data_IF_241432298662
#
_entry.id   IF_241432298662
#
_cell.length_a   1.000
_cell.length_b   1.000
_cell.length_c   1.000
_cell.angle_alpha   90.00
_cell.angle_beta   90.00
_cell.angle_gamma   90.00
#
_symmetry.space_group_name_H-M   'P 1'
#
loop_
_entity.id
_entity.type
_entity.pdbx_description
1 polymer ?
#
# COMPACT_ATOMS: atom_id res chain seq x y z
N UNK A 1 -13.18 -17.71 39.60
CA UNK A 1 -12.11 -17.45 39.26
C UNK A 1 -12.52 -16.29 37.66
N UNK A 2 -12.52 -15.09 37.76
CA UNK A 2 -12.67 -14.24 36.87
C UNK A 2 -11.13 -14.12 35.95
N UNK A 3 -10.98 -14.73 34.52
CA UNK A 3 -10.22 -14.04 34.15
C UNK A 3 -10.65 -12.99 33.18
N UNK A 4 -9.90 -12.17 33.89
CA UNK A 4 -9.18 -10.76 32.97
C UNK A 4 -8.59 -10.96 32.09
N UNK A 5 -9.29 -10.61 30.50
CA UNK A 5 -8.88 -10.64 29.28
C UNK A 5 -7.80 -9.62 29.60
N UNK A 6 -6.67 -9.49 28.84
CA UNK A 6 -5.97 -8.09 28.53
C UNK A 6 -6.97 -7.45 27.55
N UNK A 7 -6.98 -6.19 28.22
CA UNK A 7 -8.04 -4.88 26.84
C UNK A 7 -6.47 -4.63 26.54
N UNK A 8 -6.58 -5.30 25.00
CA UNK A 8 -5.95 -4.53 23.96
C UNK A 8 -6.09 -4.89 22.45
N UNK A 9 -7.30 -5.18 22.81
CA UNK A 9 -8.50 -5.12 21.12
C UNK A 9 -8.84 -4.23 20.89
N UNK A 10 -8.51 -3.23 20.26
CA UNK A 10 -9.86 -1.80 19.86
C UNK A 10 -10.35 -2.55 18.70
N UNK A 11 -11.55 -2.88 19.08
CA UNK A 11 -12.92 -3.05 17.92
C UNK A 11 -12.72 -3.30 16.74
N UNK A 12 -12.36 -1.76 16.44
CA UNK A 12 -11.76 -1.00 15.46
C UNK A 12 -10.58 -0.79 14.65
N UNK A 13 -9.78 -1.88 15.38
CA UNK A 13 -7.95 -1.68 15.24
C UNK A 13 -8.01 -2.09 14.15
N UNK A 14 -6.66 -2.24 13.40
CA UNK A 14 -6.31 -2.95 12.30
C UNK A 14 -4.85 -2.91 12.48
N UNK A 15 -3.90 -3.93 11.66
CA UNK A 15 -2.43 -4.52 11.76
C UNK A 15 -1.79 -3.56 10.98
N UNK A 16 -0.74 -3.34 10.55
CA UNK A 16 0.14 -3.06 9.48
C UNK A 16 1.77 -3.36 9.39
N UNK A 17 1.40 -3.69 8.23
CA UNK A 17 3.50 -3.81 8.35
C UNK A 17 3.89 -3.17 7.30
N UNK A 18 5.32 -2.62 6.65
CA UNK A 18 5.83 -2.02 6.53
C UNK A 18 6.33 -3.04 5.24
N UNK A 19 5.98 -3.05 3.92
CA UNK A 19 6.77 -4.34 3.22
C UNK A 19 7.94 -4.43 2.25
N UNK A 20 9.42 -3.97 3.18
CA UNK A 20 10.68 -3.56 2.47
C UNK A 20 11.11 -4.35 1.41
N UNK A 21 10.87 -6.39 1.55
CA UNK A 21 11.47 -7.00 1.03
C UNK A 21 11.26 -7.07 -0.21
N UNK A 22 12.22 -7.40 -1.47
CA UNK A 22 12.17 -7.18 -2.52
C UNK A 22 12.66 -6.02 -3.28
N UNK A 23 12.85 -5.11 -2.27
CA UNK A 23 12.85 -3.41 -2.95
C UNK A 23 14.80 -2.98 -2.96
N UNK A 24 15.52 -3.73 -2.44
CA UNK A 24 16.92 -3.93 -2.50
C UNK A 24 16.95 -2.15 -1.91
N UNK A 25 18.04 -1.44 -2.16
CA UNK A 25 18.30 -0.48 -0.98
C UNK A 25 17.69 0.63 -0.88
N UNK A 26 16.73 0.55 -1.95
CA UNK A 26 16.33 2.12 -2.09
C UNK A 26 15.01 2.33 -0.43
N UNK A 27 14.30 1.47 0.16
CA UNK A 27 13.87 1.66 1.31
C UNK A 27 14.86 2.56 2.36
N UNK A 28 16.23 2.50 2.32
CA UNK A 28 16.86 2.92 3.06
C UNK A 28 17.61 4.46 2.67
N UNK A 29 17.04 5.33 1.65
CA UNK A 29 17.36 6.17 0.72
C UNK A 29 16.59 7.31 1.17
N UNK A 30 17.18 8.24 1.99
CA UNK A 30 16.33 9.20 2.64
C UNK A 30 15.75 10.50 1.51
N UNK A 31 14.69 10.88 2.56
CA UNK A 31 13.91 11.58 1.45
C UNK A 31 13.26 12.77 2.72
N UNK A 32 13.24 14.24 2.65
CA UNK A 32 13.45 14.91 4.02
C UNK A 32 14.54 14.60 5.27
N UNK A 33 15.72 14.13 4.64
CA UNK A 33 16.49 13.53 5.90
C UNK A 33 15.80 12.64 6.84
N UNK A 34 14.83 11.47 6.21
CA UNK A 34 14.87 10.38 7.04
C UNK A 34 14.58 9.03 6.23
N UNK A 35 14.64 8.09 6.52
CA UNK A 35 14.86 6.86 5.38
C UNK A 35 13.28 6.48 4.96
N UNK A 36 13.18 6.51 4.02
CA UNK A 36 11.93 5.83 3.36
C UNK A 36 10.99 5.36 3.79
N UNK A 37 11.76 3.84 4.74
CA UNK A 37 10.92 2.43 5.59
C UNK A 37 10.80 3.25 6.33
N UNK A 38 11.14 4.45 7.20
CA UNK A 38 11.11 5.49 8.26
C UNK A 38 9.60 5.87 8.43
N UNK A 39 9.56 6.54 7.16
CA UNK A 39 8.40 7.58 6.62
C UNK A 39 7.42 7.24 6.25
N UNK A 40 7.52 5.42 6.18
CA UNK A 40 6.01 4.57 5.74
C UNK A 40 5.65 4.12 6.83
N UNK A 41 6.68 3.45 8.14
CA UNK A 41 6.06 3.30 9.49
C UNK A 41 5.80 4.75 10.02
N UNK A 42 5.70 5.91 9.70
CA UNK A 42 5.32 6.91 10.65
C UNK A 42 4.02 7.40 10.28
N UNK A 43 4.16 7.13 8.88
CA UNK A 43 2.15 7.08 8.26
C UNK A 43 1.45 6.40 8.88
N UNK A 44 1.92 4.86 8.65
CA UNK A 44 1.23 4.10 9.39
C UNK A 44 0.41 4.23 10.71
N UNK A 45 1.08 5.03 11.85
CA UNK A 45 1.33 5.20 12.94
C UNK A 45 0.44 6.43 13.37
N UNK A 46 0.20 7.19 12.48
CA UNK A 46 -0.87 7.94 12.48
C UNK A 46 -2.02 7.82 11.81
N UNK A 47 -2.12 7.59 10.76
CA UNK A 47 -3.22 6.78 10.54
C UNK A 47 -4.02 5.48 11.08
N UNK A 48 -3.15 5.79 12.57
CA UNK A 48 -4.03 4.46 13.73
C UNK A 48 -3.77 3.12 13.16
N UNK A 49 -2.63 2.86 12.46
CA UNK A 49 -2.63 1.39 12.55
C UNK A 49 -1.56 0.43 13.22
N UNK A 50 -1.57 0.15 14.19
CA UNK A 50 -0.90 -0.90 14.88
C UNK A 50 0.44 -2.14 14.19
N UNK A 51 1.45 -0.87 14.33
CA UNK A 51 2.42 -1.98 13.38
C UNK A 51 2.78 -2.90 13.80
N UNK A 52 3.54 -3.96 13.01
CA UNK A 52 3.74 -5.45 13.09
C UNK A 52 5.02 -5.45 12.48
N UNK A 53 6.10 -6.52 12.71
CA UNK A 53 6.90 -6.58 12.23
C UNK A 53 7.02 -7.74 11.11
N UNK A 54 7.36 -7.76 9.68
CA UNK A 54 7.59 -8.19 8.77
C UNK A 54 7.90 -10.26 8.64
N UNK A 55 8.19 -10.44 9.83
CA UNK A 55 8.50 -11.31 10.68
C UNK A 55 7.57 -12.36 11.16
N UNK A 56 6.70 -11.01 11.43
CA UNK A 56 4.92 -12.17 12.63
C UNK A 56 4.51 -13.09 11.96
N UNK A 57 4.36 -14.29 12.34
CA UNK A 57 3.66 -15.33 11.86
C UNK A 57 2.54 -15.20 11.13
N UNK A 58 2.14 -15.84 9.78
CA UNK A 58 0.84 -14.98 9.26
C UNK A 58 -0.30 -15.97 10.28
N UNK A 59 -0.02 -17.08 10.71
CA UNK A 59 -1.28 -17.34 11.48
C UNK A 59 -1.44 -16.27 12.99
N UNK A 60 -0.46 -15.85 13.32
CA UNK A 60 -0.87 -14.67 14.47
C UNK A 60 -1.42 -13.56 14.00
N UNK A 61 -1.60 -13.41 12.20
CA UNK A 61 -2.67 -12.33 12.02
C UNK A 61 -3.70 -12.47 11.36
N UNK A 62 -3.82 -14.45 11.51
CA UNK A 62 -5.12 -15.18 11.55
C UNK A 62 -6.03 -14.54 13.17
N UNK A 63 -4.95 -15.14 13.63
CA UNK A 63 -5.91 -14.99 15.35
C UNK A 63 -5.96 -13.39 15.32
N UNK A 64 -5.50 -12.79 14.84
CA UNK A 64 -5.62 -10.94 15.82
C UNK A 64 -7.07 -10.65 15.01
N UNK A 65 -7.83 -11.24 14.06
CA UNK A 65 -8.65 -11.11 13.29
C UNK A 65 -9.31 -9.34 13.17
N UNK A 66 -7.90 -8.84 12.74
CA UNK A 66 -8.05 -7.25 12.16
C UNK A 66 -7.83 -7.15 11.07
N UNK A 67 -8.73 -6.37 10.21
CA UNK A 67 -7.57 -5.92 8.51
C UNK A 67 -6.03 -5.67 9.22
N UNK A 68 -5.61 -6.07 7.79
CA UNK A 68 -4.04 -6.07 7.68
C UNK A 68 -3.91 -4.94 5.87
N UNK A 69 -2.99 -3.79 7.01
CA UNK A 69 -2.96 -2.82 5.79
C UNK A 69 -1.16 -3.22 5.69
N UNK A 70 -0.99 -3.18 4.03
CA UNK A 70 0.32 -3.43 3.70
C UNK A 70 0.67 -2.35 2.57
N UNK A 71 1.64 -1.41 3.46
CA UNK A 71 2.35 -0.42 3.06
C UNK A 71 3.89 -0.35 2.00
N UNK A 72 3.54 -0.18 1.34
CA UNK A 72 4.74 0.02 0.61
C UNK A 72 5.75 1.30 0.83
N UNK A 73 7.17 1.28 1.29
CA UNK A 73 7.92 2.12 1.56
C UNK A 73 8.77 3.13 0.36
N UNK A 74 8.38 2.55 -0.80
CA UNK A 74 8.07 3.19 -2.06
C UNK A 74 7.52 3.97 -2.45
N UNK A 75 6.12 4.06 -1.84
CA UNK A 75 5.26 5.28 -1.59
C UNK A 75 5.51 5.99 0.19
N UNK A 76 6.49 6.56 0.15
CA UNK A 76 6.62 6.82 1.50
C UNK A 76 6.07 8.27 2.11
N UNK A 77 5.62 9.02 1.55
CA UNK A 77 5.10 10.17 1.53
C UNK A 77 3.55 9.62 1.05
N UNK A 78 2.73 8.84 1.46
CA UNK A 78 1.54 8.81 1.52
C UNK A 78 1.04 9.39 2.74
N UNK A 79 -0.43 10.16 2.68
CA UNK A 79 -0.81 10.53 3.23
C UNK A 79 -1.21 9.69 4.28
N UNK A 80 -1.38 9.74 5.80
CA UNK A 80 -2.02 9.31 7.06
C UNK A 80 -3.35 8.89 6.58
N UNK A 81 -4.11 10.45 6.46
CA UNK A 81 -5.44 10.20 6.07
C UNK A 81 -5.89 9.40 4.84
N UNK A 82 -4.92 9.19 3.85
CA UNK A 82 -4.96 8.14 2.77
C UNK A 82 -5.22 7.02 2.90
N UNK A 83 -4.18 6.57 3.67
CA UNK A 83 -4.44 5.04 4.63
C UNK A 83 -5.68 4.79 5.78
N UNK A 84 -6.04 5.79 6.34
CA UNK A 84 -7.26 5.65 7.37
C UNK A 84 -8.70 5.88 6.33
N UNK A 85 -8.40 6.39 5.00
CA UNK A 85 -9.79 6.55 4.38
C UNK A 85 -9.57 5.30 3.48
N UNK A 86 -8.69 3.99 3.36
CA UNK A 86 -8.70 2.88 2.59
C UNK A 86 -8.54 1.89 3.81
N UNK A 87 -8.51 1.78 5.01
CA UNK A 87 -9.13 1.23 6.19
C UNK A 87 -10.32 1.13 6.14
N UNK A 88 -10.84 2.49 6.18
CA UNK A 88 -12.35 2.54 6.52
C UNK A 88 -13.36 2.05 5.44
N UNK A 89 -12.44 2.10 4.11
CA UNK A 89 -13.62 1.59 2.68
C UNK A 89 -13.29 0.15 2.92
N UNK A 90 -12.23 -0.58 3.70
CA UNK A 90 -12.29 -1.88 3.52
C UNK A 90 -13.16 -2.28 4.88
N UNK A 91 -13.61 -1.93 5.73
CA UNK A 91 -14.15 -2.00 6.62
C UNK A 91 -15.75 -1.79 6.34
N UNK A 92 -15.89 -0.25 5.62
CA UNK A 92 -17.77 -0.35 4.42
C UNK A 92 -18.03 -1.63 3.53
N UNK A 93 -17.03 -1.95 2.64
CA UNK A 93 -17.31 -3.16 1.59
C UNK A 93 -16.97 -4.29 2.03
N UNK A 94 -16.30 -4.37 3.13
CA UNK A 94 -15.25 -5.92 2.92
C UNK A 94 -14.96 -6.66 2.19
N UNK A 95 -14.39 -5.63 0.81
CA UNK A 95 -13.12 -6.10 0.00
C UNK A 95 -11.93 -5.73 0.32
N UNK A 96 -10.86 -6.33 -0.54
CA UNK A 96 -9.38 -5.71 -0.52
C UNK A 96 -9.34 -4.34 -1.26
N UNK A 97 -8.83 -3.79 -0.27
CA UNK A 97 -8.79 -1.71 -0.83
C UNK A 97 -6.94 -1.64 -1.52
N UNK A 98 -6.78 -1.53 -2.05
CA UNK A 98 -5.63 -1.01 -3.52
C UNK A 98 -5.62 0.18 -3.48
N UNK A 99 -4.83 1.29 -2.67
CA UNK A 99 -4.42 2.82 -3.51
C UNK A 99 -3.61 2.51 -5.00
N UNK A 100 -4.46 3.47 -5.58
CA UNK A 100 -3.68 3.43 -7.24
C UNK A 100 -3.33 5.39 -7.49
N UNK A 101 -2.84 5.18 -8.36
CA UNK A 101 -2.55 6.44 -9.39
C UNK A 101 -2.83 6.40 -10.85
N UNK A 102 -3.37 7.09 -11.26
CA UNK A 102 -3.58 6.99 -12.91
C UNK A 102 -1.65 7.33 -13.38
N UNK A 103 -1.50 6.51 -14.40
CA UNK A 103 0.14 6.66 -15.21
C UNK A 103 -0.04 8.10 -15.71
N UNK A 104 1.23 8.81 -15.36
CA UNK A 104 0.88 10.07 -15.83
C UNK A 104 1.43 10.11 -17.17
N UNK A 105 2.23 9.45 -17.35
CA UNK A 105 3.13 9.35 -18.92
C UNK A 105 2.30 9.17 -20.13
N UNK A 106 2.10 10.03 -20.95
CA UNK A 106 1.86 9.58 -21.93
C UNK A 106 2.17 8.61 -22.82
N UNK A 107 1.82 7.24 -22.99
CA UNK A 107 1.64 6.26 -23.87
C UNK A 107 1.39 6.79 -24.88
N UNK A 108 2.40 6.40 -26.13
CA UNK A 108 1.74 6.64 -27.54
C UNK A 108 1.93 5.34 -28.41
N UNK A 109 1.17 4.73 -28.72
CA UNK A 109 1.10 3.70 -29.50
C UNK A 109 1.77 3.91 -30.97
N UNK A 110 3.00 3.69 -31.56
CA UNK A 110 4.19 3.79 -32.52
C UNK A 110 4.04 2.42 -33.46
N UNK A 111 3.55 2.66 -34.67
CA UNK A 111 3.69 1.34 -35.63
C UNK A 111 5.09 1.09 -35.84
N UNK A 112 4.98 0.74 -37.00
CA UNK A 112 5.93 -0.12 -37.82
C UNK A 112 6.96 0.92 -38.50
N UNK A 113 6.35 1.73 -38.57
CA UNK A 113 6.85 2.65 -39.39
C UNK A 113 7.28 4.11 -38.59
N UNK A 114 6.99 4.01 -37.27
CA UNK A 114 7.08 5.27 -36.47
C UNK A 114 6.37 5.92 -36.34
N UNK A 115 4.83 5.91 -37.21
CA UNK A 115 3.92 6.90 -36.72
C UNK A 115 3.22 7.17 -35.18
N UNK A 116 2.87 8.06 -34.57
CA UNK A 116 2.43 8.01 -33.25
C UNK A 116 1.32 8.02 -33.83
N UNK A 117 0.13 6.40 -33.05
CA UNK A 117 -0.98 6.19 -33.55
C UNK A 117 -1.70 6.98 -32.45
N UNK A 118 -2.85 6.25 -31.79
CA UNK A 118 -3.99 7.10 -30.58
C UNK A 118 -2.82 6.99 -29.45
N UNK A 119 -3.09 8.17 -28.86
CA UNK A 119 -2.79 8.57 -27.28
C UNK A 119 -3.69 7.38 -26.69
N UNK A 120 -3.04 6.43 -25.90
CA UNK A 120 -3.99 5.87 -24.95
C UNK A 120 -4.42 6.18 -23.77
N UNK A 121 -5.48 5.71 -23.54
CA UNK A 121 -6.59 6.69 -22.66
C UNK A 121 -6.03 6.44 -21.12
N UNK A 122 -5.56 7.57 -20.79
CA UNK A 122 -4.34 7.58 -19.20
C UNK A 122 -5.71 7.09 -17.91
N UNK A 123 -7.31 7.54 -18.06
CA UNK A 123 -8.41 6.99 -17.34
C UNK A 123 -8.09 5.56 -17.13
N UNK A 124 -8.18 4.65 -18.56
CA UNK A 124 -7.69 3.21 -18.47
C UNK A 124 -7.27 2.77 -17.76
N UNK A 125 -5.48 3.49 -17.85
CA UNK A 125 -4.35 2.57 -16.97
C UNK A 125 -3.91 3.44 -15.88
N UNK A 126 -4.11 2.39 -14.16
CA UNK A 126 -4.20 2.94 -13.27
C UNK A 126 -2.78 2.13 -12.91
N UNK A 127 -1.69 2.94 -11.41
CA UNK A 127 -0.68 2.02 -11.25
C UNK A 127 -1.20 1.58 -9.74
N UNK A 128 -1.14 0.62 -9.62
CA UNK A 128 -0.76 0.58 -8.36
C UNK A 128 0.54 1.08 -7.27
N UNK A 129 -0.11 1.23 -5.94
CA UNK A 129 0.63 2.23 -5.25
C UNK A 129 0.27 1.50 -3.71
N UNK A 130 0.78 2.31 -2.53
CA UNK A 130 0.48 2.01 -1.56
C UNK A 130 -1.43 2.51 -0.64
N UNK A 131 -1.62 1.97 0.01
CA UNK A 131 -1.64 0.41 0.85
C UNK A 131 -2.42 -0.40 -0.35
N UNK A 132 -2.26 -1.48 0.15
CA UNK A 132 -3.51 -2.64 0.04
C UNK A 132 -3.82 -3.00 1.68
N UNK A 133 -5.04 -3.12 1.89
CA UNK A 133 -5.90 -3.40 2.64
C UNK A 133 -6.28 -4.54 2.78
N UNK A 134 -6.67 -5.42 3.94
CA UNK A 134 -7.07 -7.23 3.45
C UNK A 134 -8.03 -6.70 4.77
N UNK A 135 -9.53 -6.94 4.78
CA UNK A 135 -10.18 -7.49 5.24
C UNK A 135 -9.78 -8.53 6.25
N UNK A 136 -10.35 -8.97 7.18
CA UNK A 136 -9.80 -10.08 8.15
C UNK A 136 -9.74 -11.20 7.76
N UNK A 137 -11.13 -11.47 7.44
CA UNK A 137 -11.76 -12.55 6.29
C UNK A 137 -10.69 -13.41 5.49
N UNK A 138 -10.41 -12.07 4.04
CA UNK A 138 -9.16 -12.59 3.34
C UNK A 138 -7.87 -12.73 4.24
N UNK A 139 -7.41 -12.29 5.04
CA UNK A 139 -6.13 -12.53 5.49
C UNK A 139 -6.35 -14.03 6.36
N UNK A 140 -7.63 -14.41 6.82
CA UNK A 140 -8.06 -15.85 7.64
C UNK A 140 -8.12 -17.14 6.15
N UNK A 141 -8.13 -16.38 4.66
CA UNK A 141 -8.27 -17.08 3.59
C UNK A 141 -7.13 -17.35 2.68
N UNK A 142 -6.25 -16.49 3.29
CA UNK A 142 -5.04 -17.25 2.82
C UNK A 142 -3.58 -18.10 3.85
N UNK A 143 -2.83 -18.08 3.20
CA UNK A 143 -1.80 -18.80 3.90
C UNK A 143 -0.62 -18.11 4.22
N UNK A 144 -0.46 -16.49 3.03
CA UNK A 144 0.72 -15.59 2.82
C UNK A 144 0.47 -14.81 2.58
N UNK A 145 1.61 -13.86 1.98
CA UNK A 145 1.51 -13.14 1.14
C UNK A 145 1.99 -13.83 -0.71
N UNK A 146 1.29 -13.84 -1.40
CA UNK A 146 1.73 -14.31 -2.85
C UNK A 146 3.35 -13.67 -3.34
N UNK A 147 2.63 -12.65 -3.22
CA UNK A 147 4.20 -11.30 -3.78
C UNK A 147 4.34 -10.54 -2.63
N UNK A 148 5.79 -9.85 -2.72
CA UNK A 148 5.49 -8.41 -2.12
C UNK A 148 5.94 -7.56 -2.57
N UNK A 149 5.70 -7.80 -4.24
CA UNK A 149 5.44 -6.67 -5.58
C UNK A 149 4.01 -6.52 -5.41
N UNK A 150 3.55 -5.20 -5.01
CA UNK A 150 1.70 -5.27 -4.79
C UNK A 150 1.25 -5.23 -6.45
N UNK A 151 2.00 -4.59 -7.02
CA UNK A 151 0.86 -4.95 -8.67
C UNK A 151 0.99 -6.38 -8.95
N UNK A 152 1.88 -7.16 -8.88
CA UNK A 152 1.64 -8.86 -8.61
C UNK A 152 0.31 -9.52 -7.88
N UNK A 153 0.73 -8.84 -6.24
CA UNK A 153 0.05 -8.69 -5.37
C UNK A 153 -1.83 -8.65 -5.46
N UNK A 154 -1.72 -7.23 -5.73
CA UNK A 154 -2.99 -6.86 -6.14
C UNK A 154 -3.94 -7.77 -7.46
N UNK A 155 -3.05 -8.06 -8.38
CA UNK A 155 -3.51 -9.49 -9.60
C UNK A 155 -3.95 -10.53 -8.91
N UNK A 156 -2.95 -11.19 -8.00
CA UNK A 156 -3.32 -12.13 -7.40
C UNK A 156 -5.16 -12.26 -6.62
N UNK A 157 -5.28 -10.89 -5.81
CA UNK A 157 -6.04 -10.84 -4.71
C UNK A 157 -7.46 -10.19 -5.53
N UNK A 158 -7.00 -9.49 -6.97
CA UNK A 158 -8.03 -9.57 -7.61
C UNK A 158 -8.83 -11.30 -8.36
N UNK A 159 -7.87 -12.41 -8.48
CA UNK A 159 -8.40 -13.22 -8.90
C UNK A 159 -9.32 -14.09 -8.15
N UNK A 160 -9.07 -13.41 -7.00
CA UNK A 160 -9.93 -14.31 -5.84
C UNK A 160 -10.99 -13.94 -5.02
N UNK A 161 -10.57 -12.31 -4.76
CA UNK A 161 -11.79 -11.49 -4.14
C UNK A 161 -12.13 -10.44 -4.49
N UNK A 162 -13.10 -10.00 -4.01
CA UNK A 162 -13.56 -8.84 -3.97
C UNK A 162 -12.93 -7.57 -4.18
N UNK A 163 -12.07 -6.83 -4.81
CA UNK A 163 -11.12 -5.39 -5.08
C UNK A 163 -11.98 -4.18 -5.30
N UNK A 164 -11.80 -3.20 -4.51
CA UNK A 164 -12.24 -1.85 -4.28
C UNK A 164 -10.86 -1.36 -4.63
N UNK A 165 -10.72 -0.27 -5.53
CA UNK A 165 -9.79 0.73 -5.80
C UNK A 165 -9.94 2.40 -5.40
N UNK A 166 -8.66 2.87 -4.61
CA UNK A 166 -9.15 4.49 -4.43
C UNK A 166 -8.05 5.08 -4.82
N UNK A 167 -7.82 6.34 -5.48
CA UNK A 167 -7.00 6.95 -5.89
C UNK A 167 -6.23 8.10 -5.20
N UNK A 168 -5.08 7.44 -4.59
CA UNK A 168 -3.85 8.18 -4.08
C UNK A 168 -3.77 9.86 -4.43
N UNK A 169 -3.57 10.46 -3.19
CA UNK A 169 -2.87 11.93 -3.88
C UNK A 169 -1.42 11.77 -4.70
N UNK A 170 -1.00 13.34 -5.32
CA UNK A 170 0.02 12.62 -6.02
C UNK A 170 1.29 12.84 -5.02
N UNK A 171 1.29 12.97 -3.98
CA UNK A 171 2.26 12.78 -2.54
C UNK A 171 2.35 11.50 -2.58
N UNK A 172 1.31 10.33 -3.11
CA UNK A 172 1.35 8.99 -2.55
C UNK A 172 1.96 8.37 -4.06
N UNK A 173 2.80 9.06 -4.78
CA UNK A 173 3.43 8.51 -5.81
C UNK A 173 4.71 7.12 -5.47
N UNK A 174 4.40 6.26 -6.30
CA UNK A 174 5.81 5.10 -5.92
C UNK A 174 7.07 5.75 -6.56
N UNK A 175 8.21 5.78 -5.69
CA UNK A 175 9.53 5.85 -6.24
C UNK A 175 10.14 4.83 -6.60
N UNK A 176 11.07 4.66 -8.08
CA UNK A 176 11.29 3.72 -8.29
C UNK A 176 13.39 3.80 -8.43
N UNK A 177 13.69 4.70 -7.81
CA UNK A 177 14.96 5.35 -8.21
C UNK A 177 15.24 6.49 -7.27
N UNK A 178 16.46 7.27 -7.13
CA UNK A 178 16.85 8.43 -5.80
C UNK A 178 16.81 9.46 -6.77
N UNK A 179 16.91 9.49 -8.47
CA UNK A 179 16.39 10.85 -8.86
C UNK A 179 14.21 10.85 -8.69
N UNK A 180 13.90 9.76 -8.38
CA UNK A 180 12.00 9.94 -8.14
C UNK A 180 11.82 10.34 -6.35
N UNK A 181 12.86 9.79 -5.65
CA UNK A 181 13.01 10.58 -4.37
C UNK A 181 13.17 11.87 -4.31
N UNK A 182 13.83 12.62 -5.01
CA UNK A 182 14.40 14.30 -5.17
C UNK A 182 13.25 14.73 -5.84
N UNK A 183 12.14 14.44 -6.53
CA UNK A 183 10.94 14.83 -7.40
C UNK A 183 10.28 14.96 -6.18
N UNK A 184 10.36 13.56 -5.24
CA UNK A 184 9.26 13.62 -4.18
C UNK A 184 9.02 14.71 -3.11
N UNK A 185 10.77 14.58 -3.02
CA UNK A 185 10.66 15.70 -1.90
C UNK A 185 10.53 17.18 -2.28
N UNK A 186 11.06 17.51 -3.64
CA UNK A 186 10.13 18.55 -4.42
C UNK A 186 8.94 18.91 -4.15
N UNK A 187 8.08 17.82 -4.52
CA UNK A 187 6.28 18.23 -4.43
C UNK A 187 6.26 18.07 -3.10
N UNK A 188 6.88 17.61 -2.02
CA UNK A 188 6.47 17.44 -0.52
C UNK A 188 6.95 18.81 0.06
N UNK A 189 7.51 19.56 -0.65
CA UNK A 189 8.41 20.50 0.59
C UNK A 189 7.11 21.55 1.06
N UNK A 190 7.46 22.09 2.34
CA UNK A 190 6.32 22.94 3.41
C UNK A 190 7.38 24.16 3.21
#
# INVERSE_FOLDING_TARGET
>A
ATSVRPVLYDEDGSLGVVVESGRGSLPFALCHGEALVACAAWALGEAGVTQVDMGTPWEALVEAEEPLVLHDPLCPMTPADFIAACVERCAATQAVVVGVRPVTDTLKAVDADGVVQDTVDREAMRQVTSPIVLPASVVAGLAGLASTDFAELAADLAARFPVVTLEAPAEGRRVGDEDDVRVLEALTAR
#
